data_IF_749269688218
#
_entry.id   IF_749269688218
#
_cell.length_a   1.000
_cell.length_b   1.000
_cell.length_c   1.000
_cell.angle_alpha   90.00
_cell.angle_beta   90.00
_cell.angle_gamma   90.00
#
_symmetry.space_group_name_H-M   'P 1'
#
loop_
_entity.id
_entity.type
_entity.pdbx_description
1 polymer ?
#
# COMPACT_ATOMS: atom_id res chain seq x y z
N UNK A 1 -2.05 -10.36 -5.33
CA UNK A 1 -1.48 -9.56 -6.15
C UNK A 1 -1.43 -8.33 -5.29
N UNK A 2 -2.77 -7.69 -4.86
CA UNK A 2 -2.80 -6.74 -3.96
C UNK A 2 -1.73 -6.38 -2.96
N UNK A 3 -1.44 -7.40 -1.83
CA UNK A 3 -0.49 -7.52 -0.93
C UNK A 3 0.27 -7.19 -1.42
N UNK A 4 1.07 -8.03 -2.38
CA UNK A 4 2.43 -8.22 -3.27
C UNK A 4 2.76 -6.64 -4.02
N UNK A 5 1.36 -6.34 -4.40
CA UNK A 5 2.00 -5.10 -5.23
C UNK A 5 1.55 -3.55 -4.29
N UNK A 6 1.67 -3.63 -3.44
CA UNK A 6 1.50 -2.44 -2.10
C UNK A 6 -0.17 -1.74 -2.45
N UNK A 7 -0.89 -2.45 -2.89
CA UNK A 7 -2.33 -2.17 -3.24
C UNK A 7 -3.30 -1.95 -2.59
N UNK A 8 -4.16 -0.20 -2.18
CA UNK A 8 -4.60 -0.36 -0.96
C UNK A 8 -6.20 -1.09 -1.41
N UNK A 9 -6.57 -1.68 -0.87
CA UNK A 9 -7.88 -2.37 -1.27
C UNK A 9 -8.48 -2.60 0.22
N UNK A 10 -9.67 -2.63 -0.06
CA UNK A 10 -10.82 -2.80 1.20
C UNK A 10 -12.05 -3.56 0.73
N UNK A 11 -11.88 -5.28 1.68
CA UNK A 11 -12.87 -6.09 0.75
C UNK A 11 -13.33 -6.08 1.98
N UNK A 12 -15.00 -5.93 1.43
CA UNK A 12 -16.33 -6.63 2.24
C UNK A 12 -16.70 -8.09 2.07
N UNK A 13 -16.80 -8.68 3.04
CA UNK A 13 -17.58 -9.86 3.37
C UNK A 13 -18.54 -10.57 4.04
N UNK A 14 -19.33 -11.18 3.11
CA UNK A 14 -20.33 -11.79 4.53
C UNK A 14 -19.85 -13.05 4.72
N UNK A 15 -20.74 -13.09 5.80
CA UNK A 15 -20.24 -14.48 6.79
C UNK A 15 -21.76 -14.63 7.37
N UNK A 16 -22.01 -15.99 7.90
CA UNK A 16 -22.77 -16.39 8.57
C UNK A 16 -23.11 -15.66 9.86
N UNK A 17 -24.31 -16.10 10.46
CA UNK A 17 -24.78 -15.25 11.97
C UNK A 17 -24.25 -15.51 12.74
N UNK A 18 -23.63 -14.39 13.53
CA UNK A 18 -22.52 -15.08 15.03
C UNK A 18 -22.67 -15.73 15.52
N UNK A 19 -24.14 -16.53 16.02
CA UNK A 19 -24.14 -17.97 16.52
C UNK A 19 -24.07 -18.90 15.74
N UNK A 20 -23.68 -18.55 14.45
CA UNK A 20 -23.31 -19.97 13.85
C UNK A 20 -21.63 -20.39 13.69
N UNK A 21 -21.56 -18.97 13.91
CA UNK A 21 -19.76 -19.05 13.76
C UNK A 21 -19.04 -20.13 14.49
N UNK A 22 -18.45 -21.25 13.74
CA UNK A 22 -17.27 -22.15 14.97
C UNK A 22 -18.19 -23.04 14.71
N UNK A 23 -19.28 -23.58 13.95
CA UNK A 23 -20.22 -24.55 14.41
C UNK A 23 -20.10 -25.85 13.09
N UNK A 24 -19.44 -25.43 12.29
CA UNK A 24 -19.16 -25.80 10.97
C UNK A 24 -20.71 -25.62 9.89
N UNK A 25 -21.27 -24.31 10.21
CA UNK A 25 -22.30 -24.41 9.18
C UNK A 25 -22.51 -24.29 8.23
N UNK A 26 -23.16 -24.31 7.41
CA UNK A 26 -23.77 -24.18 5.81
C UNK A 26 -23.18 -22.83 5.36
N UNK A 27 -22.05 -23.12 4.45
CA UNK A 27 -21.63 -21.92 4.22
C UNK A 27 -20.92 -21.38 4.95
N UNK A 28 -20.58 -21.27 6.29
CA UNK A 28 -19.33 -21.15 6.81
C UNK A 28 -17.78 -21.20 6.52
N UNK A 29 -17.31 -20.35 6.18
CA UNK A 29 -15.74 -20.40 5.86
C UNK A 29 -15.08 -19.35 6.96
N UNK A 30 -13.84 -19.64 7.83
CA UNK A 30 -12.96 -19.23 7.95
C UNK A 30 -12.51 -18.14 7.20
N UNK A 31 -12.79 -17.10 6.78
CA UNK A 31 -12.32 -16.05 6.08
C UNK A 31 -11.50 -15.11 6.75
N UNK A 32 -11.58 -14.58 7.95
CA UNK A 32 -10.31 -14.06 8.30
C UNK A 32 -9.24 -15.09 8.39
N UNK A 33 -9.11 -16.11 8.41
CA UNK A 33 -7.84 -17.38 8.35
C UNK A 33 -7.33 -17.37 7.26
N UNK A 34 -8.23 -17.93 6.46
CA UNK A 34 -8.00 -17.69 4.53
C UNK A 34 -7.15 -16.36 4.71
N UNK A 35 -7.47 -14.97 4.45
CA UNK A 35 -7.39 -14.17 4.18
C UNK A 35 -5.92 -13.50 5.06
N UNK A 36 -5.59 -13.75 6.14
CA UNK A 36 -4.45 -13.27 7.07
C UNK A 36 -3.06 -13.54 6.09
N UNK A 37 -2.62 -14.07 5.42
CA UNK A 37 -1.56 -14.68 5.27
C UNK A 37 -1.13 -13.33 3.76
N UNK A 38 -2.37 -13.10 3.09
CA UNK A 38 -2.46 -12.02 2.32
C UNK A 38 -2.91 -11.07 2.12
N UNK A 39 -3.01 -10.43 3.27
CA UNK A 39 -3.67 -9.08 4.02
C UNK A 39 -2.79 -8.42 5.07
N UNK A 40 -2.97 -6.97 5.18
CA UNK A 40 -2.26 -6.22 6.42
C UNK A 40 -3.00 -6.69 7.42
N UNK A 41 -4.52 -6.83 7.19
CA UNK A 41 -4.98 -6.72 8.77
C UNK A 41 -6.55 -6.94 8.15
N UNK A 42 -7.30 -7.90 9.33
CA UNK A 42 -8.45 -8.50 8.65
C UNK A 42 -9.60 -8.23 10.05
N UNK A 43 -10.66 -8.25 9.71
CA UNK A 43 -11.68 -8.02 11.00
C UNK A 43 -13.04 -8.83 10.69
N UNK A 44 -13.48 -9.48 11.55
CA UNK A 44 -14.84 -10.01 12.28
C UNK A 44 -15.34 -9.20 13.04
N UNK A 45 -16.82 -8.59 12.00
CA UNK A 45 -17.27 -7.31 13.08
C UNK A 45 -18.10 -8.47 14.08
N UNK A 46 -18.14 -8.32 14.96
CA UNK A 46 -19.32 -8.89 16.10
C UNK A 46 -20.51 -8.58 16.74
N UNK A 47 -20.56 -6.92 16.69
CA UNK A 47 -21.53 -6.04 16.89
C UNK A 47 -21.38 -5.05 16.21
N UNK A 48 -22.57 -4.16 15.90
CA UNK A 48 -22.90 -3.55 14.94
C UNK A 48 -22.67 -1.78 15.57
N UNK A 49 -22.59 -1.49 16.50
CA UNK A 49 -21.96 -0.56 17.07
C UNK A 49 -20.37 -0.29 16.90
N UNK A 50 -19.62 -1.20 16.48
CA UNK A 50 -18.10 -1.59 15.86
C UNK A 50 -17.94 -1.16 14.58
N UNK A 51 -19.15 -1.54 13.73
CA UNK A 51 -19.07 -1.61 11.97
C UNK A 51 -18.70 -0.12 11.57
N UNK A 52 -19.09 0.66 11.83
CA UNK A 52 -18.76 2.13 11.46
C UNK A 52 -16.88 2.60 11.72
N UNK A 53 -16.66 1.94 12.98
CA UNK A 53 -15.74 2.26 13.40
C UNK A 53 -14.42 1.50 12.74
N UNK A 54 -14.87 -0.22 12.63
CA UNK A 54 -14.02 -0.41 12.07
C UNK A 54 -13.91 -0.68 10.64
N UNK A 55 -14.85 0.07 9.55
CA UNK A 55 -14.88 0.61 7.74
C UNK A 55 -13.40 1.60 8.29
N UNK A 56 -14.28 2.33 9.24
CA UNK A 56 -12.98 3.49 8.79
C UNK A 56 -11.21 3.19 9.41
N UNK A 57 -11.64 2.28 10.50
CA UNK A 57 -9.83 1.81 10.17
C UNK A 57 -9.53 1.00 9.25
N UNK A 58 -10.35 0.35 8.47
CA UNK A 58 -9.75 -0.34 7.45
C UNK A 58 -9.51 0.22 6.06
N UNK A 59 -10.05 1.44 6.13
CA UNK A 59 -9.26 2.65 4.89
C UNK A 59 -8.02 2.92 5.31
N UNK A 60 -8.11 3.65 6.85
CA UNK A 60 -6.65 4.05 7.55
C UNK A 60 -5.69 2.71 7.07
N UNK A 61 -5.95 1.24 7.35
CA UNK A 61 -5.19 0.37 7.60
C UNK A 61 -4.52 0.72 6.60
N UNK A 62 -5.33 0.20 5.42
CA UNK A 62 -5.12 -0.04 3.72
C UNK A 62 -3.97 1.17 3.69
N UNK A 63 -4.44 2.61 3.35
CA UNK A 63 -3.29 3.11 3.19
C UNK A 63 -2.24 3.78 4.04
N UNK A 64 -2.16 3.65 5.43
CA UNK A 64 -0.96 3.80 6.33
C UNK A 64 0.56 3.11 6.03
N UNK A 65 1.56 3.81 6.06
CA UNK A 65 2.95 2.79 5.71
C UNK A 65 2.61 2.49 4.24
N UNK A 66 3.65 1.01 4.37
CA UNK A 66 3.25 0.25 2.84
C UNK A 66 1.38 -0.07 2.77
N UNK A 67 0.90 0.72 1.60
CA UNK A 67 -0.07 0.32 1.43
C UNK A 67 -0.39 -1.03 1.11
N UNK A 68 -1.70 -1.71 1.24
CA UNK A 68 -1.84 -2.62 0.91
C UNK A 68 -3.48 -3.30 1.05
N UNK A 69 -4.03 -4.51 0.93
CA UNK A 69 -5.51 -5.13 1.25
C UNK A 69 -5.55 -5.52 2.22
N UNK A 70 -6.74 -5.14 2.58
CA UNK A 70 -7.35 -5.10 4.25
C UNK A 70 -9.22 -5.99 4.13
N UNK A 71 -9.30 -7.03 4.77
CA UNK A 71 -10.99 -7.02 4.88
C UNK A 71 -11.23 -7.13 5.74
N UNK A 72 -12.85 -6.97 5.84
CA UNK A 72 -13.72 -6.59 6.76
C UNK A 72 -14.85 -7.95 7.26
N UNK A 73 -14.56 -8.95 7.80
CA UNK A 73 -15.97 -9.99 7.52
C UNK A 73 -17.53 -9.18 8.23
N UNK A 74 -18.37 -9.44 7.73
CA UNK A 74 -19.47 -9.09 7.91
C UNK A 74 -20.59 -9.73 8.27
N UNK A 75 -20.92 -10.39 9.44
CA UNK A 75 -22.14 -11.22 9.56
C UNK A 75 -23.44 -11.66 9.46
N UNK A 76 -24.49 -12.08 8.99
CA UNK A 76 -25.23 -11.85 8.48
C UNK A 76 -25.98 -10.84 9.34
N UNK A 77 -26.31 -11.21 10.50
CA UNK A 77 -26.99 -10.53 11.95
C UNK A 77 -26.42 -9.38 12.15
N UNK A 78 -25.53 -9.21 11.92
CA UNK A 78 -25.43 -7.80 12.16
C UNK A 78 -25.59 -6.77 11.22
N UNK A 79 -25.43 -7.26 9.80
CA UNK A 79 -26.18 -6.76 8.48
C UNK A 79 -28.28 -6.10 8.66
N UNK A 80 -28.00 -6.96 9.46
CA UNK A 80 -29.75 -6.54 9.52
C UNK A 80 -30.10 -5.52 11.31
N UNK A 81 -28.76 -5.60 12.21
CA UNK A 81 -29.14 -4.74 13.04
C UNK A 81 -28.94 -3.41 13.06
N UNK A 82 -29.82 -2.96 13.76
CA UNK A 82 -30.19 -1.36 13.76
C UNK A 82 -29.33 -0.50 15.01
N UNK A 83 -27.97 0.31 14.84
CA UNK A 83 -27.44 1.11 15.86
C UNK A 83 -27.75 2.64 15.57
N UNK A 84 -27.52 3.27 16.54
CA UNK A 84 -27.47 4.66 16.50
C UNK A 84 -26.42 5.79 15.55
N UNK A 85 -26.31 5.71 14.78
CA UNK A 85 -25.13 6.52 13.38
C UNK A 85 -24.52 7.73 14.33
N UNK A 86 -23.29 7.19 14.14
CA UNK A 86 -22.39 8.07 15.24
C UNK A 86 -21.46 8.48 14.07
N UNK A 87 -21.42 10.04 13.59
CA UNK A 87 -20.48 10.88 12.65
C UNK A 87 -19.11 10.47 13.42
N UNK A 88 -18.36 10.20 12.31
CA UNK A 88 -16.80 9.81 12.76
C UNK A 88 -16.42 11.20 12.21
N UNK A 89 -16.20 12.54 12.81
CA UNK A 89 -15.82 13.19 12.32
C UNK A 89 -14.63 12.99 12.03
N UNK A 90 -13.98 13.03 10.85
CA UNK A 90 -12.54 13.19 10.33
C UNK A 90 -11.44 13.26 10.91
N UNK A 91 -11.46 12.11 11.81
CA UNK A 91 -10.32 12.17 12.74
C UNK A 91 -8.92 12.71 12.04
N UNK A 92 -8.58 14.05 12.39
CA UNK A 92 -7.38 14.92 12.13
C UNK A 92 -6.51 13.56 11.34
N UNK A 93 -6.00 13.73 9.93
CA UNK A 93 -5.78 12.87 9.49
C UNK A 93 -4.75 12.92 10.05
N UNK A 94 -4.20 11.65 11.58
CA UNK A 94 -2.81 11.02 11.35
C UNK A 94 -2.56 11.67 10.28
N UNK A 95 -1.68 12.47 10.32
CA UNK A 95 -0.35 13.28 9.76
C UNK A 95 0.39 12.36 9.85
N UNK A 96 0.06 11.62 9.21
CA UNK A 96 1.54 10.91 9.16
C UNK A 96 2.65 11.83 9.25
N UNK A 97 3.09 12.17 10.68
CA UNK A 97 3.91 12.75 10.21
C UNK A 97 4.70 11.74 9.64
N UNK A 98 5.03 12.61 8.11
CA UNK A 98 6.50 12.07 7.02
C UNK A 98 7.35 12.27 8.72
N UNK A 99 7.68 11.42 9.24
CA UNK A 99 9.20 11.18 9.81
C UNK A 99 9.92 11.02 8.86
N UNK A 100 10.49 12.29 8.48
CA UNK A 100 11.12 12.68 8.22
C UNK A 100 12.34 11.47 8.54
N UNK A 101 12.12 10.14 8.21
CA UNK A 101 13.10 9.47 8.90
C UNK A 101 14.51 9.19 8.59
N UNK A 102 14.86 10.28 7.37
CA UNK A 102 16.11 10.46 6.88
C UNK A 102 16.75 12.20 7.45
N UNK A 103 17.73 11.91 8.25
CA UNK A 103 19.01 13.30 8.99
C UNK A 103 19.55 13.73 8.05
N UNK A 104 19.84 14.61 7.96
CA UNK A 104 20.69 15.43 7.21
C UNK A 104 22.04 14.38 7.00
N UNK A 105 22.87 14.00 8.01
CA UNK A 105 23.85 13.41 7.78
C UNK A 105 23.50 11.81 7.13
N UNK A 106 22.26 11.39 7.21
CA UNK A 106 21.96 10.46 5.59
C UNK A 106 21.70 10.64 4.50
N UNK A 107 21.38 12.09 4.41
CA UNK A 107 21.26 12.56 2.56
C UNK A 107 23.04 13.05 2.60
N UNK A 108 23.85 13.44 3.41
CA UNK A 108 24.87 13.33 3.45
C UNK A 108 26.06 12.36 2.82
N UNK A 109 25.62 11.38 3.42
CA UNK A 109 26.04 10.09 3.16
C UNK A 109 25.92 9.33 1.89
N UNK A 110 24.51 9.77 1.87
CA UNK A 110 24.14 9.09 0.29
C UNK A 110 24.62 9.95 -0.84
N UNK A 111 25.13 11.41 -0.68
CA UNK A 111 25.78 11.89 -1.64
C UNK A 111 27.07 11.34 -1.57
N UNK A 112 27.64 11.42 -0.41
CA UNK A 112 29.08 10.80 -0.66
C UNK A 112 29.15 9.62 -1.40
N UNK A 113 28.34 8.53 -0.99
CA UNK A 113 28.22 7.02 -1.65
C UNK A 113 28.05 7.24 -3.51
N UNK A 114 27.34 8.45 -3.87
CA UNK A 114 26.74 8.40 -5.29
C UNK A 114 28.17 8.94 -5.74
N UNK A 115 28.90 9.95 -5.51
CA UNK A 115 29.90 10.77 -5.64
C UNK A 115 30.72 9.38 -5.62
N UNK A 116 30.92 8.52 -5.19
CA UNK A 116 32.37 7.98 -5.08
C UNK A 116 31.82 6.62 -6.00
N UNK A 117 30.61 6.59 -6.85
CA UNK A 117 30.19 5.34 -7.70
C UNK A 117 30.94 5.02 -8.37
N UNK A 118 31.32 4.31 -9.29
CA UNK A 118 32.01 3.87 -10.61
C UNK A 118 31.13 3.50 -11.45
N UNK A 119 30.13 2.44 -11.16
CA UNK A 119 28.53 2.42 -11.94
C UNK A 119 27.18 2.24 -11.29
N UNK A 120 27.33 3.97 -10.94
CA UNK A 120 25.76 3.79 -10.09
C UNK A 120 24.51 3.95 -11.43
N UNK A 121 23.53 3.22 -11.05
CA UNK A 121 22.38 3.01 -11.65
C UNK A 121 21.17 3.32 -10.52
N UNK A 122 20.09 4.36 -11.05
CA UNK A 122 19.32 4.17 -10.18
C UNK A 122 17.96 3.41 -10.57
N UNK A 123 17.56 2.72 -9.68
CA UNK A 123 16.44 1.51 -9.66
C UNK A 123 14.93 2.11 -9.34
N UNK A 124 13.89 1.83 -9.43
CA UNK A 124 12.89 2.68 -8.79
C UNK A 124 11.98 1.23 -9.22
N UNK A 125 10.76 1.96 -8.54
CA UNK A 125 9.65 1.43 -8.30
C UNK A 125 8.91 1.98 -8.06
N UNK A 126 7.20 1.12 -7.87
CA UNK A 126 6.06 1.56 -7.33
C UNK A 126 6.01 2.86 -5.80
N UNK A 127 6.86 2.93 -4.94
CA UNK A 127 6.50 3.88 -4.17
C UNK A 127 6.96 5.40 -5.19
N UNK A 128 7.32 5.72 -6.05
CA UNK A 128 7.90 7.05 -6.83
C UNK A 128 6.62 7.33 -7.32
N UNK A 129 5.63 6.37 -8.06
CA UNK A 129 4.13 6.73 -8.20
C UNK A 129 3.37 6.71 -7.06
N UNK A 130 3.23 5.85 -6.13
CA UNK A 130 2.49 6.01 -4.99
C UNK A 130 2.65 7.38 -4.18
N UNK A 131 3.99 8.04 -4.46
CA UNK A 131 4.13 9.22 -3.48
C UNK A 131 3.65 10.59 -4.25
N UNK A 132 2.96 10.49 -5.83
CA UNK A 132 2.39 11.29 -6.58
C UNK A 132 3.50 11.73 -7.61
N UNK A 133 2.61 12.75 -8.40
CA UNK A 133 3.52 13.52 -9.50
C UNK A 133 4.81 14.67 -9.35
N UNK A 134 4.40 14.81 -7.99
CA UNK A 134 6.18 15.54 -7.66
C UNK A 134 7.20 14.45 -7.61
N UNK A 135 6.91 13.46 -6.78
CA UNK A 135 8.30 12.89 -6.32
C UNK A 135 8.68 11.99 -8.03
N UNK A 136 7.93 12.12 -9.18
CA UNK A 136 8.52 11.77 -10.19
C UNK A 136 8.77 13.02 -11.00
N UNK A 137 8.51 13.98 -10.58
CA UNK A 137 9.32 15.50 -10.99
C UNK A 137 10.53 15.44 -10.36
N UNK A 138 10.93 15.40 -9.38
CA UNK A 138 12.37 15.80 -8.53
C UNK A 138 12.92 13.92 -8.97
N UNK A 139 12.73 13.26 -9.02
CA UNK A 139 13.08 11.63 -10.18
C UNK A 139 13.77 12.10 -11.49
N UNK A 140 12.75 12.80 -12.10
CA UNK A 140 13.89 13.39 -13.47
C UNK A 140 15.25 14.13 -12.97
N UNK A 141 14.57 15.61 -12.43
CA UNK A 141 15.42 16.59 -12.04
C UNK A 141 16.73 15.86 -11.24
N UNK A 142 16.87 14.65 -10.27
CA UNK A 142 17.56 13.86 -9.71
C UNK A 142 18.67 12.97 -11.30
N UNK A 143 17.61 13.05 -11.48
CA UNK A 143 18.67 11.75 -12.68
C UNK A 143 19.52 12.79 -13.73
N UNK A 144 18.82 13.76 -14.39
CA UNK A 144 19.22 15.21 -15.03
C UNK A 144 20.25 15.57 -14.43
N UNK A 145 20.38 15.55 -13.30
CA UNK A 145 22.00 16.35 -12.37
C UNK A 145 22.86 15.46 -12.16
N UNK A 146 22.67 14.45 -12.28
CA UNK A 146 23.70 13.11 -11.92
C UNK A 146 24.29 12.83 -13.20
N UNK A 147 22.90 12.64 -14.11
CA UNK A 147 23.33 11.80 -15.32
C UNK A 147 23.50 9.94 -15.07
N UNK A 148 23.32 10.19 -14.29
CA UNK A 148 22.99 8.44 -13.49
C UNK A 148 21.53 7.83 -14.82
N UNK A 149 22.24 6.44 -15.04
CA UNK A 149 20.92 5.97 -15.60
C UNK A 149 20.25 5.72 -14.96
N UNK A 150 18.80 4.87 -15.45
CA UNK A 150 17.80 4.75 -14.68
C UNK A 150 17.31 3.47 -15.06
N UNK A 151 16.85 2.84 -14.15
CA UNK A 151 15.67 1.27 -14.82
C UNK A 151 14.59 1.03 -13.49
N UNK A 152 13.67 0.48 -14.14
CA UNK A 152 12.42 0.22 -13.26
C UNK A 152 11.83 -0.98 -13.35
N UNK A 153 10.96 -1.04 -11.84
CA UNK A 153 10.42 -2.60 -12.04
C UNK A 153 9.07 -2.10 -12.78
N UNK A 154 8.33 -3.80 -12.82
CA UNK A 154 6.97 -3.11 -13.68
C UNK A 154 6.03 -1.96 -13.13
N UNK A 155 6.24 -1.90 -11.23
CA UNK A 155 5.22 -1.02 -10.79
C UNK A 155 5.86 0.43 -10.55
N UNK A 156 6.75 0.49 -11.70
CA UNK A 156 8.00 1.87 -10.90
C UNK A 156 7.35 2.25 -13.03
N UNK A 157 6.97 1.75 -13.44
CA UNK A 157 6.72 2.13 -15.12
C UNK A 157 6.01 2.97 -15.18
N UNK A 158 6.31 4.53 -15.75
CA UNK A 158 5.49 5.90 -15.81
C UNK A 158 6.09 6.69 -14.61
N UNK A 159 7.10 6.51 -13.73
CA UNK A 159 7.32 7.20 -13.09
C UNK A 159 8.92 8.05 -13.41
N UNK A 160 9.43 7.82 -14.73
CA UNK A 160 10.31 8.16 -15.68
C UNK A 160 9.93 7.94 -16.74
N UNK A 161 10.43 9.27 -18.29
CA UNK A 161 10.10 9.21 -19.27
C UNK A 161 10.98 7.69 -19.74
N UNK A 162 9.91 7.01 -20.92
CA UNK A 162 10.57 5.77 -21.62
C UNK A 162 11.17 6.39 -22.50
N UNK A 163 11.23 7.31 -23.73
CA UNK A 163 11.70 8.04 -24.18
C UNK A 163 13.17 8.83 -24.24
N UNK A 164 13.76 8.65 -22.81
CA UNK A 164 14.70 9.48 -22.19
C UNK A 164 15.86 8.26 -22.36
N UNK A 165 17.19 9.17 -22.85
CA UNK A 165 17.98 8.30 -23.24
C UNK A 165 19.09 7.55 -22.43
N UNK A 166 18.52 8.20 -21.12
CA UNK A 166 18.81 7.39 -19.49
C UNK A 166 18.29 6.36 -18.72
N UNK A 167 16.89 6.09 -19.58
CA UNK A 167 15.94 4.80 -19.38
C UNK A 167 16.57 3.84 -19.53
N UNK A 168 17.12 3.09 -19.16
CA UNK A 168 17.51 1.53 -19.45
C UNK A 168 16.17 0.50 -19.80
N UNK A 169 14.90 0.74 -19.81
CA UNK A 169 13.53 0.06 -19.76
C UNK A 169 13.42 -0.78 -17.97
N UNK A 170 12.83 -1.28 -18.46
CA UNK A 170 12.21 -2.64 -16.80
C UNK A 170 13.30 -3.99 -16.90
N UNK A 171 13.31 -3.86 -15.92
CA UNK A 171 14.11 -5.47 -15.31
C UNK A 171 13.37 -6.37 -14.75
N UNK A 172 13.63 -7.47 -15.25
CA UNK A 172 13.10 -8.39 -15.23
C UNK A 172 12.58 -9.86 -16.14
N UNK A 173 11.49 -11.09 -15.71
CA UNK A 173 11.99 -11.51 -16.83
C UNK A 173 10.84 -11.02 -17.90
N UNK A 174 10.01 -10.23 -18.26
CA UNK A 174 9.53 -9.40 -19.19
C UNK A 174 9.98 -8.19 -19.64
N UNK A 175 11.08 -7.82 -19.29
CA UNK A 175 11.84 -6.84 -19.71
C UNK A 175 12.64 -6.62 -20.27
N UNK A 176 13.57 -5.86 -20.82
CA UNK A 176 14.51 -5.42 -22.13
C UNK A 176 15.76 -5.87 -21.53
N UNK A 177 16.53 -6.46 -22.40
CA UNK A 177 17.86 -7.04 -22.71
C UNK A 177 18.73 -6.04 -22.71
N UNK A 178 18.82 -4.92 -21.96
CA UNK A 178 19.34 -4.08 -21.40
C UNK A 178 20.10 -3.63 -20.11
#
# INVERSE_FOLDING_TARGET
DAYMDSIPLVCISGQVPTHLIGTDAFQECDTTGITRPCTKHNWLVKDVKDLAKTIHKAFEVATTGRPGPVLVDIPKDIQFQKAKYINFKKQKKLNGKSNNRFSQKDIDKLIEMMSKAKQPIFYTGGGVINSGPKASEQLRELVSITGFPITSTLQGLGSFPGDDNQFLGMLGMHGTYE
#
